data_IF_928676554346
#
_entry.id   IF_928676554346
#
_cell.length_a   1.000
_cell.length_b   1.000
_cell.length_c   1.000
_cell.angle_alpha   90.00
_cell.angle_beta   90.00
_cell.angle_gamma   90.00
#
_symmetry.space_group_name_H-M   'P 1'
#
loop_
_entity.id
_entity.type
_entity.pdbx_description
1 polymer ?
#
# COMPACT_ATOMS: atom_id res chain seq x y z
N UNK A 1 25.52 21.00 40.35
CA UNK A 1 25.29 21.03 39.48
C UNK A 1 25.08 20.06 38.76
N UNK A 2 23.56 19.29 39.02
CA UNK A 2 22.95 17.68 38.61
C UNK A 2 22.33 17.60 37.19
N UNK A 3 23.71 17.05 35.92
CA UNK A 3 22.97 16.88 34.98
C UNK A 3 21.65 15.67 34.81
N UNK A 4 20.63 16.10 35.21
CA UNK A 4 19.44 14.92 34.65
C UNK A 4 19.75 14.07 32.98
N UNK A 5 20.10 13.17 33.03
CA UNK A 5 19.62 12.55 31.47
C UNK A 5 18.98 12.64 31.12
N UNK A 6 18.14 13.14 30.39
CA UNK A 6 16.69 12.98 29.54
C UNK A 6 16.88 11.49 28.83
N UNK A 7 16.29 10.82 29.26
CA UNK A 7 16.09 9.24 28.63
C UNK A 7 15.32 9.60 27.59
N UNK A 8 15.75 9.77 26.61
CA UNK A 8 15.29 9.60 25.26
C UNK A 8 14.33 8.27 24.84
N UNK A 9 13.08 8.08 25.05
CA UNK A 9 11.80 7.09 24.81
C UNK A 9 11.82 6.81 23.27
N UNK A 10 12.66 5.91 23.17
CA UNK A 10 12.71 5.82 21.92
C UNK A 10 10.93 4.78 21.23
N UNK A 11 9.95 5.32 21.05
CA UNK A 11 8.91 5.16 20.34
C UNK A 11 9.32 3.85 19.06
N UNK A 12 9.58 2.98 19.37
CA UNK A 12 10.33 2.09 18.47
C UNK A 12 8.51 1.69 17.74
N UNK A 13 8.15 2.51 16.69
CA UNK A 13 6.92 2.49 16.13
C UNK A 13 7.32 0.81 15.89
N UNK A 14 6.55 -0.32 15.75
CA UNK A 14 6.47 -1.23 15.15
C UNK A 14 6.42 -1.70 13.93
N UNK A 15 7.65 -1.41 13.07
CA UNK A 15 7.78 -1.61 11.67
C UNK A 15 6.55 -3.14 11.54
N UNK A 16 5.75 -3.14 10.86
CA UNK A 16 5.03 -4.06 10.33
C UNK A 16 5.45 -5.25 9.92
N UNK A 17 5.64 -6.27 10.27
CA UNK A 17 6.22 -7.50 10.24
C UNK A 17 5.92 -8.32 9.09
N UNK A 18 6.56 -8.52 8.44
CA UNK A 18 5.92 -9.51 7.15
C UNK A 18 5.25 -10.56 7.62
N UNK A 19 5.38 -11.01 9.06
CA UNK A 19 4.35 -12.28 9.78
C UNK A 19 3.05 -11.52 10.28
N UNK A 20 2.70 -10.28 10.26
CA UNK A 20 1.57 -9.90 10.48
C UNK A 20 0.15 -9.36 9.64
N UNK A 21 1.00 -9.50 8.11
CA UNK A 21 0.25 -9.77 6.56
C UNK A 21 -0.65 -10.73 6.50
N UNK A 22 -1.85 -10.76 6.53
CA UNK A 22 -2.60 -12.32 6.02
C UNK A 22 -1.65 -13.30 4.80
N UNK A 23 -1.73 -14.63 5.37
CA UNK A 23 -1.32 -15.22 3.84
C UNK A 23 -2.31 -16.11 3.55
N UNK A 24 -3.26 -15.66 2.96
CA UNK A 24 -4.38 -16.31 2.61
C UNK A 24 -5.70 -15.21 2.77
N UNK A 25 -6.83 -15.29 1.66
CA UNK A 25 -7.85 -14.60 1.28
C UNK A 25 -8.68 -14.90 2.24
N UNK A 26 -9.75 -14.01 2.79
CA UNK A 26 -10.95 -14.32 3.18
C UNK A 26 -11.70 -15.51 2.75
N UNK A 27 -12.72 -16.34 3.25
CA UNK A 27 -13.53 -17.23 2.54
C UNK A 27 -14.46 -16.44 1.54
N UNK A 28 -14.73 -15.33 2.01
CA UNK A 28 -15.93 -14.33 1.11
C UNK A 28 -16.16 -13.28 1.35
N UNK A 29 -17.42 -12.17 1.02
CA UNK A 29 -16.99 -11.20 1.62
C UNK A 29 -18.22 -10.77 2.80
N UNK A 30 -17.92 -10.19 3.98
CA UNK A 30 -18.53 -10.03 4.50
C UNK A 30 -18.94 -9.31 4.97
N UNK A 31 -20.08 -8.12 4.80
CA UNK A 31 -21.07 -7.08 5.28
C UNK A 31 -21.09 -7.14 7.03
N UNK A 32 -20.67 -5.77 7.19
CA UNK A 32 -21.28 -5.23 8.75
C UNK A 32 -22.22 -4.30 9.03
N UNK A 33 -21.97 -3.61 7.56
CA UNK A 33 -22.73 -1.96 7.15
C UNK A 33 -23.32 -2.43 6.21
N UNK A 34 -24.44 -1.08 5.98
CA UNK A 34 -24.53 -0.47 4.77
C UNK A 34 -23.04 0.25 4.30
N UNK A 35 -22.88 0.36 3.05
CA UNK A 35 -21.99 1.11 2.56
C UNK A 35 -22.49 2.76 1.86
N UNK A 36 -21.85 3.44 1.87
CA UNK A 36 -20.97 3.55 3.19
C UNK A 36 -21.64 3.49 3.95
N UNK A 37 -21.08 2.92 5.09
CA UNK A 37 -20.88 2.99 6.51
C UNK A 37 -20.91 4.24 7.50
N UNK A 38 -21.24 4.22 8.80
CA UNK A 38 -21.21 5.16 9.48
C UNK A 38 -20.07 6.22 10.06
N UNK A 39 -18.97 5.21 9.86
CA UNK A 39 -16.99 5.45 9.85
C UNK A 39 -17.06 6.41 8.52
N UNK A 40 -17.05 5.84 7.60
CA UNK A 40 -16.97 5.98 6.28
C UNK A 40 -17.49 7.36 5.59
N UNK A 41 -18.98 7.99 6.23
CA UNK A 41 -19.56 8.74 6.18
C UNK A 41 -18.71 10.29 7.36
N UNK A 42 -18.20 9.58 8.33
CA UNK A 42 -17.46 10.42 9.31
C UNK A 42 -16.47 10.96 8.77
N UNK A 43 -15.74 9.99 8.34
CA UNK A 43 -14.49 10.54 7.51
C UNK A 43 -14.61 11.73 6.23
N UNK A 44 -15.32 10.84 5.25
CA UNK A 44 -15.92 12.24 4.19
C UNK A 44 -16.23 13.25 5.07
N UNK A 45 -16.84 13.67 5.93
CA UNK A 45 -17.56 15.31 6.42
C UNK A 45 -16.26 15.81 6.87
N UNK A 46 -15.39 14.73 7.26
CA UNK A 46 -14.28 15.37 7.70
C UNK A 46 -12.63 16.01 7.12
N UNK A 47 -12.99 15.04 5.73
CA UNK A 47 -12.07 16.00 4.13
C UNK A 47 -13.17 16.86 3.39
N UNK A 48 -14.00 16.75 3.39
CA UNK A 48 -15.31 17.64 2.55
C UNK A 48 -14.65 19.33 2.96
N UNK A 49 -14.45 20.17 3.54
CA UNK A 49 -14.07 21.25 3.95
C UNK A 49 -12.63 21.66 3.01
N UNK A 50 -11.88 20.18 3.43
CA UNK A 50 -10.37 20.01 2.65
C UNK A 50 -10.21 19.45 1.18
N UNK A 51 -11.06 18.70 0.62
CA UNK A 51 -11.31 18.38 -0.72
C UNK A 51 -12.49 18.25 -1.32
N UNK A 52 -12.47 18.42 -2.92
CA UNK A 52 -13.57 18.08 -3.53
C UNK A 52 -13.88 15.93 -3.71
N UNK A 53 -15.18 15.90 -2.82
CA UNK A 53 -15.20 14.55 -2.49
C UNK A 53 -16.53 14.11 -3.28
N UNK A 54 -16.91 14.52 -3.94
CA UNK A 54 -18.11 14.07 -4.66
C UNK A 54 -17.92 12.81 -5.19
N UNK A 55 -16.79 12.64 -6.02
CA UNK A 55 -16.38 10.78 -6.22
C UNK A 55 -16.17 9.55 -5.10
N UNK A 56 -16.06 10.14 -3.97
CA UNK A 56 -15.72 9.71 -2.63
C UNK A 56 -16.91 8.64 -2.16
N UNK A 57 -16.74 7.17 -2.63
CA UNK A 57 -17.50 5.63 -2.17
C UNK A 57 -17.30 5.77 -1.07
N UNK A 58 -16.50 5.33 -0.04
CA UNK A 58 -16.31 4.76 0.88
C UNK A 58 -14.57 5.34 1.25
N UNK A 59 -14.48 4.78 2.20
CA UNK A 59 -12.89 5.02 3.10
C UNK A 59 -12.37 3.76 3.07
N UNK A 60 -11.01 3.28 2.82
CA UNK A 60 -10.69 1.84 2.94
C UNK A 60 -9.91 1.64 4.05
N UNK A 61 -9.95 0.77 5.33
CA UNK A 61 -8.72 0.25 5.50
C UNK A 61 -7.75 -1.08 5.05
N UNK A 62 -6.63 -0.23 4.12
CA UNK A 62 -5.62 -0.99 3.74
C UNK A 62 -5.06 -1.92 4.60
N UNK A 63 -4.88 -1.71 5.69
CA UNK A 63 -4.13 -2.27 6.99
C UNK A 63 -4.53 -3.96 6.91
N UNK A 64 -5.71 -3.92 6.48
CA UNK A 64 -6.69 -5.30 6.87
C UNK A 64 -7.57 -5.47 5.00
N UNK A 65 -7.05 -4.74 4.24
CA UNK A 65 -7.30 -5.89 2.75
C UNK A 65 -6.58 -6.31 2.44
N UNK A 66 -6.54 -7.87 2.17
CA UNK A 66 -5.47 -8.52 1.33
C UNK A 66 -6.18 -9.24 0.02
N UNK A 67 -5.25 -10.07 -1.00
CA UNK A 67 -5.52 -10.27 -2.11
C UNK A 67 -6.95 -9.79 -2.99
N UNK A 68 -7.99 -10.51 -3.24
CA UNK A 68 -9.13 -9.61 -3.69
C UNK A 68 -9.76 -9.10 -2.98
N UNK A 69 -9.80 -9.04 -1.53
CA UNK A 69 -10.88 -8.33 -0.36
C UNK A 69 -10.46 -6.96 -0.26
N UNK A 70 -11.05 -5.76 -0.22
CA UNK A 70 -10.86 -4.61 0.08
C UNK A 70 -11.97 -4.29 1.51
N UNK A 71 -11.25 -4.01 2.67
CA UNK A 71 -11.69 -3.87 3.75
C UNK A 71 -12.03 -2.47 4.10
N UNK A 72 -13.43 -1.83 4.51
CA UNK A 72 -13.95 -0.36 4.97
C UNK A 72 -13.55 -0.11 5.82
N UNK A 73 -13.61 0.70 6.21
CA UNK A 73 -13.33 1.75 7.36
C UNK A 73 -14.65 1.34 8.25
N UNK A 74 -15.61 1.00 7.78
CA UNK A 74 -17.00 -0.05 8.60
C UNK A 74 -16.26 -1.36 8.99
N UNK A 75 -15.49 -1.79 8.40
CA UNK A 75 -14.97 -2.85 8.81
C UNK A 75 -15.90 -4.05 7.34
N UNK A 76 -16.59 -3.91 6.67
CA UNK A 76 -16.73 -4.72 5.54
C UNK A 76 -16.08 -4.77 4.46
N UNK A 77 -15.66 -7.09 4.91
CA UNK A 77 -15.02 -7.23 3.57
C UNK A 77 -15.69 -7.34 2.55
N UNK A 78 -15.02 -7.04 1.18
CA UNK A 78 -15.75 -6.56 0.07
C UNK A 78 -15.32 -6.90 -0.90
N UNK A 79 -15.54 -8.18 -1.58
CA UNK A 79 -14.81 -8.23 -3.06
C UNK A 79 -14.91 -7.43 -4.15
N UNK A 80 -13.67 -7.23 -4.59
CA UNK A 80 -13.28 -6.21 -5.03
C UNK A 80 -13.08 -6.44 -6.26
N UNK A 81 -13.71 -5.94 -7.67
CA UNK A 81 -13.30 -6.89 -8.62
C UNK A 81 -13.39 -5.26 -9.42
N UNK A 82 -13.25 -3.64 -8.96
CA UNK A 82 -12.95 -2.44 -9.71
C UNK A 82 -11.51 -2.32 -9.72
N UNK A 83 -10.92 -3.04 -8.30
CA UNK A 83 -9.16 -3.27 -8.26
C UNK A 83 -8.66 -1.78 -8.74
N UNK A 84 -8.71 -0.84 -7.94
CA UNK A 84 -9.06 0.52 -7.83
C UNK A 84 -8.58 0.57 -9.75
N UNK A 85 -9.15 0.98 -10.35
CA UNK A 85 -9.54 1.45 -11.53
C UNK A 85 -8.86 0.19 -12.15
N UNK A 86 -8.47 -1.24 -12.23
CA UNK A 86 -7.47 -1.95 -12.96
C UNK A 86 -5.83 -1.93 -12.16
N UNK A 87 -5.73 -1.20 -11.34
CA UNK A 87 -4.19 -0.49 -10.88
C UNK A 87 -3.74 -1.42 -9.68
N UNK A 88 -4.16 -2.47 -8.99
CA UNK A 88 -3.92 -3.79 -8.16
C UNK A 88 -3.62 -4.94 -9.31
N UNK A 89 -2.42 -4.82 -9.77
CA UNK A 89 -2.07 -6.37 -10.55
C UNK A 89 -2.15 -7.21 -9.28
N UNK A 90 -1.37 -7.30 -8.17
CA UNK A 90 -1.26 -8.55 -7.06
C UNK A 90 -2.22 -8.08 -6.04
N UNK A 91 -3.68 -7.88 -6.05
CA UNK A 91 -4.31 -7.35 -4.90
C UNK A 91 -3.91 -6.36 -4.06
N UNK A 92 -4.59 -6.50 -2.93
CA UNK A 92 -4.15 -6.15 -1.49
C UNK A 92 -3.02 -6.53 -0.30
N UNK A 93 -1.76 -5.83 -0.21
CA UNK A 93 -1.02 -6.63 0.77
C UNK A 93 0.12 -8.04 0.28
N UNK A 94 0.25 -7.71 -0.82
CA UNK A 94 0.49 -9.54 -1.55
C UNK A 94 1.70 -9.50 -1.14
N UNK A 95 2.02 -10.78 -0.50
CA UNK A 95 3.42 -11.34 0.60
C UNK A 95 4.92 -10.42 -0.43
N UNK A 96 4.70 -10.99 -1.64
CA UNK A 96 6.07 -10.54 -2.31
C UNK A 96 6.18 -9.13 -2.65
N UNK A 97 4.84 -8.18 -2.48
CA UNK A 97 5.11 -6.90 -2.70
C UNK A 97 5.78 -6.20 -1.38
N UNK A 98 5.02 -6.69 -0.36
CA UNK A 98 5.36 -6.82 1.40
C UNK A 98 6.89 -7.08 1.44
N UNK A 99 7.78 -8.28 0.69
CA UNK A 99 8.61 -8.71 0.76
C UNK A 99 10.22 -7.91 0.04
N UNK A 100 9.26 -7.59 -1.34
CA UNK A 100 10.01 -6.43 -2.00
C UNK A 100 9.66 -4.83 -1.45
N UNK A 101 9.03 -4.23 -0.85
CA UNK A 101 9.28 -3.58 -0.25
C UNK A 101 10.41 -3.25 1.69
N UNK A 102 10.57 -4.51 2.02
CA UNK A 102 11.38 -4.40 3.08
C UNK A 102 13.19 -4.69 2.53
N UNK A 103 12.91 -4.60 1.43
CA UNK A 103 14.42 -4.98 0.72
C UNK A 103 15.51 -3.66 1.17
N UNK A 104 16.44 -3.43 1.61
CA UNK A 104 16.78 -2.30 1.62
C UNK A 104 17.26 -1.72 0.09
N UNK A 105 17.30 -2.22 -0.72
CA UNK A 105 17.66 -1.60 -1.87
C UNK A 105 16.65 -0.95 -2.54
N UNK A 106 15.47 -1.56 -1.92
CA UNK A 106 13.82 -0.53 -2.46
C UNK A 106 13.54 0.59 -0.74
N UNK A 107 14.61 0.42 0.03
CA UNK A 107 14.41 1.84 0.89
C UNK A 107 15.40 2.55 0.02
N UNK A 108 16.56 2.94 -0.16
CA UNK A 108 16.91 3.56 -0.94
C UNK A 108 16.41 3.85 -2.18
N UNK A 109 15.85 3.85 -2.81
CA UNK A 109 15.24 3.67 -4.04
C UNK A 109 14.04 4.69 -4.23
N UNK A 110 12.99 4.41 -2.98
CA UNK A 110 12.27 5.21 -2.37
C UNK A 110 12.90 6.57 -1.82
N UNK A 111 13.71 6.77 -1.24
CA UNK A 111 14.28 8.18 -0.53
C UNK A 111 14.73 8.27 -1.40
N UNK A 112 15.71 8.23 -2.40
CA UNK A 112 16.54 9.22 -3.38
C UNK A 112 16.08 8.97 -4.76
N UNK A 113 14.73 9.77 -4.91
CA UNK A 113 14.53 9.53 -6.72
C UNK A 113 15.43 10.01 -7.43
N UNK A 114 16.09 9.31 -8.25
CA UNK A 114 17.51 9.95 -9.32
C UNK A 114 16.82 10.55 -10.72
N UNK A 115 16.98 11.45 -11.52
CA UNK A 115 17.11 12.29 -12.19
C UNK A 115 17.23 10.98 -13.41
N UNK A 116 16.51 10.08 -13.68
CA UNK A 116 17.36 8.69 -14.33
C UNK A 116 17.86 8.96 -15.46
N UNK A 117 17.51 9.94 -16.45
CA UNK A 117 17.71 10.25 -17.79
C UNK A 117 19.42 11.06 -17.67
N UNK A 118 19.69 11.41 -16.42
CA UNK A 118 21.44 12.00 -16.25
C UNK A 118 21.75 10.79 -15.39
N UNK A 119 21.25 10.46 -14.26
CA UNK A 119 22.23 10.45 -12.76
C UNK A 119 20.99 8.42 -12.20
N UNK A 120 21.25 7.63 -13.11
CA UNK A 120 20.67 6.20 -13.10
C UNK A 120 21.13 5.46 -11.86
N UNK A 121 20.58 4.66 -11.37
CA UNK A 121 20.95 4.02 -10.55
C UNK A 121 22.33 2.84 -11.40
N UNK A 122 23.78 2.60 -10.51
CA UNK A 122 24.58 1.64 -11.17
C UNK A 122 24.13 0.19 -11.58
N UNK A 123 22.83 -0.14 -11.23
CA UNK A 123 22.10 -1.80 -11.43
C UNK A 123 20.38 -1.11 -12.62
N UNK A 124 20.51 0.10 -13.12
CA UNK A 124 19.77 0.20 -13.63
C UNK A 124 19.14 -0.27 -15.22
N UNK A 125 20.41 -0.99 -15.82
CA UNK A 125 19.90 -1.30 -16.89
C UNK A 125 19.32 -3.26 -16.53
N UNK A 126 19.93 -3.88 -15.81
CA UNK A 126 19.34 -5.11 -15.34
C UNK A 126 18.30 -4.86 -14.90
N UNK A 127 17.38 -3.59 -13.92
CA UNK A 127 16.64 -3.87 -13.66
C UNK A 127 15.24 -3.60 -14.52
N UNK A 128 15.66 -2.91 -15.54
CA UNK A 128 14.70 -2.49 -16.49
C UNK A 128 14.47 -3.72 -17.16
N UNK A 129 15.57 -4.67 -17.97
CA UNK A 129 15.71 -6.04 -18.35
C UNK A 129 14.66 -6.97 -17.71
N UNK A 130 15.10 -7.01 -16.57
CA UNK A 130 14.11 -8.02 -16.08
C UNK A 130 12.36 -7.69 -15.37
N UNK A 131 12.36 -6.41 -15.33
CA UNK A 131 10.96 -6.01 -15.15
C UNK A 131 10.25 -5.59 -16.42
N UNK A 132 10.86 -4.74 -17.83
CA UNK A 132 10.07 -4.88 -18.89
C UNK A 132 10.34 -5.78 -19.91
N UNK A 133 11.82 -5.76 -20.06
CA UNK A 133 12.55 -6.31 -21.49
C UNK A 133 11.98 -8.35 -21.04
N UNK A 134 11.91 -8.50 -20.12
CA UNK A 134 11.84 -9.74 -19.99
C UNK A 134 10.40 -10.35 -20.67
N UNK A 135 9.14 -9.22 -20.29
CA UNK A 135 8.11 -9.59 -20.98
C UNK A 135 7.54 -8.73 -22.10
N UNK A 136 8.74 -8.47 -23.05
CA UNK A 136 8.33 -7.10 -24.00
C UNK A 136 7.55 -8.07 -25.10
N UNK A 137 6.74 -7.44 -26.30
CA UNK A 137 5.77 -8.45 -26.48
C UNK A 137 6.89 -8.70 -28.14
N UNK A 138 6.44 -9.28 -29.13
CA UNK A 138 7.55 -10.27 -30.08
C UNK A 138 7.73 -9.39 -30.38
N UNK A 139 8.87 -8.77 -31.12
CA UNK A 139 9.62 -8.11 -31.93
C UNK A 139 10.08 -6.33 -31.75
N UNK A 140 9.73 -6.15 -30.07
CA UNK A 140 10.45 -5.03 -29.47
C UNK A 140 11.47 -5.25 -28.52
N UNK A 141 12.47 -6.27 -28.66
CA UNK A 141 13.49 -6.85 -27.89
C UNK A 141 14.62 -6.08 -28.79
#
# INVERSE_FOLDING_TARGET
MLRQGARHSQIVLAARNVASIASQEPAGPSMKTKVPGPASITIKKKMDPLHQTTSVRLFVDFEKSFGNYMVDADGNALLDVYTQISSLPLGYNHPDLVKAAANPNFITSLVSRPALGSFPRNDFPDGIQEALTSVAPKGLK
#
